data_IF_014141884161
#
_entry.id   IF_014141884161
#
_cell.length_a   1.000
_cell.length_b   1.000
_cell.length_c   1.000
_cell.angle_alpha   90.00
_cell.angle_beta   90.00
_cell.angle_gamma   90.00
#
_symmetry.space_group_name_H-M   'P 1'
#
loop_
_entity.id
_entity.type
_entity.pdbx_description
1 polymer ?
#
# COMPACT_ATOMS: atom_id res chain seq x y z
N UNK A 1 -10.17 19.14 9.78
CA UNK A 1 -8.85 18.75 9.30
C UNK A 1 -8.25 18.70 8.42
N UNK A 2 -7.26 19.90 8.26
CA UNK A 2 -6.76 19.75 7.17
C UNK A 2 -5.56 18.76 6.55
N UNK A 3 -6.02 17.30 5.40
CA UNK A 3 -5.24 16.64 5.33
C UNK A 3 -4.24 17.60 5.03
N UNK A 4 -2.67 16.94 5.96
CA UNK A 4 -1.49 16.82 5.67
C UNK A 4 -0.87 16.36 4.11
N UNK A 5 -0.02 17.77 3.43
CA UNK A 5 0.01 17.06 2.04
C UNK A 5 0.85 15.60 2.43
N UNK A 6 0.51 14.73 1.27
CA UNK A 6 1.26 13.51 1.72
C UNK A 6 2.60 13.10 1.05
N UNK A 7 3.54 14.55 0.48
CA UNK A 7 4.90 14.88 0.35
C UNK A 7 5.83 14.81 1.50
N UNK A 8 5.81 14.60 2.55
CA UNK A 8 6.35 15.04 3.86
C UNK A 8 6.55 13.88 5.07
N UNK A 9 5.75 12.85 4.57
CA UNK A 9 6.01 11.82 5.81
C UNK A 9 7.08 10.79 5.42
N UNK A 10 7.77 10.91 3.72
CA UNK A 10 8.76 10.09 3.87
C UNK A 10 10.25 10.48 4.71
N UNK A 11 10.13 11.61 3.90
CA UNK A 11 10.97 12.91 4.75
C UNK A 11 11.05 12.91 6.54
N UNK A 12 10.16 13.25 7.09
CA UNK A 12 10.04 13.01 8.33
C UNK A 12 9.97 11.28 8.89
N UNK A 13 10.26 10.81 8.15
CA UNK A 13 9.71 8.85 8.83
C UNK A 13 11.62 8.85 8.95
N UNK A 14 12.04 8.89 7.96
CA UNK A 14 13.50 8.38 8.51
C UNK A 14 14.46 9.17 9.75
N UNK A 15 14.53 10.37 10.17
CA UNK A 15 14.88 11.25 11.60
C UNK A 15 14.26 10.20 12.57
N UNK A 16 12.70 9.96 12.48
CA UNK A 16 12.30 9.73 13.58
C UNK A 16 12.38 8.33 13.88
N UNK A 17 12.52 6.94 12.62
CA UNK A 17 13.13 5.87 12.77
C UNK A 17 14.96 5.80 13.48
N UNK A 18 15.57 6.95 13.01
CA UNK A 18 16.44 6.89 13.41
C UNK A 18 16.58 7.35 14.64
N UNK A 19 16.39 8.19 14.86
CA UNK A 19 15.91 8.57 16.69
C UNK A 19 15.51 7.30 18.07
N UNK A 20 14.51 6.51 16.98
CA UNK A 20 13.67 5.38 18.13
C UNK A 20 14.78 4.68 18.18
N UNK A 21 15.80 4.07 17.09
CA UNK A 21 16.31 3.26 16.88
C UNK A 21 17.72 3.23 17.95
N UNK A 22 18.02 4.00 17.92
CA UNK A 22 19.33 4.99 18.55
C UNK A 22 18.57 5.11 20.64
N UNK A 23 17.54 5.61 20.58
CA UNK A 23 17.42 5.43 21.71
C UNK A 23 16.51 3.74 22.64
N UNK A 24 16.57 2.69 21.60
CA UNK A 24 16.32 1.29 21.92
C UNK A 24 17.72 0.78 21.63
N UNK A 25 18.93 1.76 21.46
CA UNK A 25 20.22 0.64 22.05
C UNK A 25 20.55 0.12 21.04
N UNK A 26 20.17 0.73 19.25
CA UNK A 26 20.78 0.00 18.24
C UNK A 26 22.28 0.72 17.96
N UNK A 27 22.62 0.40 16.71
CA UNK A 27 24.01 0.52 16.74
C UNK A 27 24.11 2.18 15.87
N UNK A 28 24.52 2.91 15.48
CA UNK A 28 24.34 4.03 15.02
C UNK A 28 24.60 3.97 13.61
N UNK A 29 25.31 2.83 13.42
CA UNK A 29 25.50 3.00 11.50
C UNK A 29 24.30 2.25 10.91
N UNK A 30 23.62 1.08 12.20
CA UNK A 30 22.52 0.49 11.53
C UNK A 30 20.86 1.66 11.68
N UNK A 31 21.15 2.58 12.54
CA UNK A 31 19.92 3.38 12.46
C UNK A 31 20.04 4.07 11.46
N UNK A 32 20.85 4.68 10.80
CA UNK A 32 21.38 5.24 9.56
C UNK A 32 20.75 4.41 8.51
N UNK A 33 21.24 2.68 8.23
CA UNK A 33 20.71 3.05 7.34
C UNK A 33 19.35 2.67 7.44
N UNK A 34 18.72 2.29 8.08
CA UNK A 34 17.08 1.85 8.28
C UNK A 34 16.44 3.17 7.94
N UNK A 35 16.99 4.49 8.37
CA UNK A 35 16.61 5.99 8.14
C UNK A 35 16.84 6.41 6.60
N UNK A 36 17.81 5.91 5.80
CA UNK A 36 18.22 5.91 4.61
C UNK A 36 17.18 5.28 3.76
N UNK A 37 16.84 4.12 3.73
CA UNK A 37 15.69 3.27 3.40
C UNK A 37 14.35 3.69 3.36
N UNK A 38 14.15 4.72 4.52
CA UNK A 38 12.45 4.75 4.95
C UNK A 38 12.67 6.19 4.15
N UNK A 39 13.24 7.02 3.88
CA UNK A 39 13.41 8.25 3.30
C UNK A 39 13.23 7.57 1.46
N UNK A 40 13.80 6.76 1.42
CA UNK A 40 13.73 6.01 0.13
C UNK A 40 12.87 5.41 -0.72
N UNK A 41 11.93 4.78 0.05
CA UNK A 41 10.83 4.06 -0.03
C UNK A 41 9.54 4.13 -0.90
N UNK A 42 9.25 5.61 -0.98
CA UNK A 42 7.99 6.23 -2.44
C UNK A 42 8.97 5.93 -3.64
N UNK A 43 10.54 5.87 -4.05
CA UNK A 43 11.46 5.93 -5.45
C UNK A 43 10.70 4.45 -5.89
N UNK A 44 9.60 4.35 -6.13
CA UNK A 44 9.43 2.66 -6.68
C UNK A 44 9.47 2.64 -7.50
N UNK A 45 10.02 3.25 -8.27
CA UNK A 45 10.72 2.71 -9.75
C UNK A 45 11.76 2.39 -10.08
N UNK A 46 12.68 2.53 -8.78
CA UNK A 46 14.03 1.65 -8.28
C UNK A 46 13.58 0.20 -8.07
N UNK A 47 12.71 -0.16 -7.89
CA UNK A 47 12.26 -1.41 -7.58
C UNK A 47 12.89 -2.67 -8.78
N UNK A 48 12.71 -1.91 -10.09
CA UNK A 48 13.46 -2.51 -11.30
C UNK A 48 14.77 -2.62 -11.50
N UNK A 49 15.66 -1.94 -10.90
CA UNK A 49 17.02 -1.22 -10.87
C UNK A 49 18.08 -2.69 -10.04
N UNK A 50 18.55 -3.03 -10.59
CA UNK A 50 19.35 -4.20 -10.02
C UNK A 50 20.45 -3.93 -9.16
N UNK A 51 20.46 -2.79 -9.28
CA UNK A 51 21.74 -2.22 -8.11
C UNK A 51 20.52 -1.70 -7.38
N UNK A 52 19.70 -1.32 -7.21
CA UNK A 52 18.84 -1.27 -5.92
C UNK A 52 18.92 -2.35 -4.52
N UNK A 53 19.00 -1.49 -3.40
CA UNK A 53 19.74 -2.59 -2.29
C UNK A 53 18.23 -3.25 -1.92
N UNK A 54 18.42 -4.66 -1.62
CA UNK A 54 17.01 -6.02 -1.43
C UNK A 54 16.31 -5.69 -0.32
N UNK A 55 16.98 -5.06 0.68
CA UNK A 55 15.74 -4.16 1.65
C UNK A 55 15.34 -3.11 1.71
N UNK A 56 15.59 -2.47 0.91
CA UNK A 56 14.78 -1.30 0.01
C UNK A 56 13.08 -1.68 -0.79
N UNK A 57 13.49 -2.86 -1.66
CA UNK A 57 12.83 -3.54 -2.64
C UNK A 57 12.10 -4.12 -1.30
N UNK A 58 12.18 -4.71 -0.72
CA UNK A 58 11.20 -5.81 -0.03
C UNK A 58 10.37 -4.47 1.12
N UNK A 59 11.22 -3.51 1.26
CA UNK A 59 10.51 -2.16 2.17
C UNK A 59 9.51 -1.60 0.95
N UNK A 60 9.98 -1.38 -0.25
CA UNK A 60 8.63 -0.79 -1.58
C UNK A 60 7.61 -2.03 -1.06
N UNK A 61 8.08 -3.22 -1.49
CA UNK A 61 7.22 -4.20 -1.42
C UNK A 61 6.11 -4.71 -0.44
N UNK A 62 6.72 -4.25 0.64
CA UNK A 62 5.67 -4.17 2.00
C UNK A 62 4.57 -3.66 2.18
N UNK A 63 5.25 -2.45 1.85
CA UNK A 63 4.22 -1.13 2.00
C UNK A 63 3.28 -0.84 0.59
N UNK A 64 3.24 -1.59 -0.73
CA UNK A 64 3.11 -1.57 -1.63
C UNK A 64 1.56 -2.81 -0.82
N UNK A 65 1.91 -3.76 -0.42
CA UNK A 65 0.95 -4.87 -0.08
C UNK A 65 0.57 -4.51 1.32
N UNK A 66 0.62 -3.76 2.07
CA UNK A 66 -0.18 -2.63 2.94
C UNK A 66 -1.15 -2.98 2.31
N UNK A 67 -1.17 -1.59 1.63
CA UNK A 67 -2.71 -0.98 0.96
C UNK A 67 -3.43 -2.12 0.94
N UNK A 68 -2.97 -3.06 0.12
CA UNK A 68 -3.94 -4.57 -0.52
C UNK A 68 -4.66 -5.24 0.16
N UNK A 69 -5.78 -6.03 -0.13
CA UNK A 69 -5.95 -7.12 -0.26
C UNK A 69 -7.66 -6.40 1.45
N UNK A 70 -7.89 -7.47 2.43
CA UNK A 70 -8.30 -6.85 3.41
C UNK A 70 -8.48 -5.60 4.07
N UNK A 71 -6.98 -5.50 4.04
CA UNK A 71 -6.59 -4.15 5.55
C UNK A 71 -7.21 -3.12 4.18
N UNK A 72 -6.73 -2.79 2.55
CA UNK A 72 -6.80 -1.94 1.97
C UNK A 72 -8.19 -1.72 1.67
N UNK A 73 -9.29 -2.83 1.47
CA UNK A 73 -11.09 -3.00 1.26
C UNK A 73 -11.34 -2.07 2.89
N UNK A 74 -10.62 -2.31 3.81
CA UNK A 74 -11.36 -2.08 5.22
C UNK A 74 -10.99 -0.42 5.47
N UNK A 75 -9.64 -0.04 4.68
CA UNK A 75 -9.27 0.88 4.94
C UNK A 75 -10.39 2.04 3.87
N UNK A 76 -10.34 1.62 2.77
CA UNK A 76 -11.21 2.69 1.89
C UNK A 76 -12.77 2.19 2.09
N UNK A 77 -13.29 1.50 2.79
CA UNK A 77 -14.42 1.81 3.26
C UNK A 77 -14.69 2.43 4.68
N UNK A 78 -13.85 2.88 5.26
CA UNK A 78 -13.61 3.40 6.61
C UNK A 78 -13.82 5.19 6.22
N UNK A 79 -12.42 5.01 5.44
CA UNK A 79 -12.37 6.37 4.36
C UNK A 79 -13.15 6.96 4.21
N UNK A 80 -14.34 5.80 3.08
CA UNK A 80 -15.33 6.66 2.58
C UNK A 80 -16.68 6.72 3.75
N UNK A 81 -16.80 5.89 4.89
CA UNK A 81 -17.78 5.82 6.04
C UNK A 81 -17.53 7.11 6.56
N UNK A 82 -16.21 8.04 6.44
CA UNK A 82 -15.91 9.42 6.71
C UNK A 82 -16.61 10.53 6.54
N UNK A 83 -17.03 10.33 5.15
CA UNK A 83 -17.64 11.82 4.05
C UNK A 83 -18.95 11.79 5.25
N UNK A 84 -19.77 13.02 4.89
CA UNK A 84 -20.97 13.62 5.15
C UNK A 84 -21.79 12.76 4.71
N UNK A 85 -21.49 12.24 3.17
CA UNK A 85 -22.55 11.44 2.73
C UNK A 85 -21.79 10.48 2.15
N UNK A 86 -22.08 8.94 2.95
CA UNK A 86 -21.70 7.64 2.60
C UNK A 86 -22.74 6.79 1.78
N UNK A 87 -22.53 6.13 1.25
CA UNK A 87 -23.14 5.13 0.18
C UNK A 87 -22.36 3.73 -0.22
N UNK A 88 -22.75 2.83 -0.29
CA UNK A 88 -22.58 1.39 -0.82
C UNK A 88 -21.74 1.68 -2.57
N UNK A 89 -22.67 2.41 -3.09
CA UNK A 89 -21.72 2.13 -4.29
C UNK A 89 -20.71 3.52 -3.99
N UNK A 90 -20.87 4.64 -3.66
CA UNK A 90 -19.67 5.63 -3.26
C UNK A 90 -18.10 4.81 -2.85
N UNK A 91 -18.30 3.62 -1.82
CA UNK A 91 -17.73 2.54 -1.70
C UNK A 91 -17.05 2.16 -2.74
N UNK A 92 -17.75 1.12 -3.81
CA UNK A 92 -17.48 0.52 -4.47
C UNK A 92 -17.10 1.38 -5.60
N UNK A 93 -17.56 2.29 -5.95
CA UNK A 93 -16.48 3.22 -6.83
C UNK A 93 -14.93 3.79 -6.51
N UNK A 94 -14.61 3.72 -4.92
CA UNK A 94 -13.41 3.85 -4.56
C UNK A 94 -12.61 3.03 -4.54
N UNK A 95 -13.07 1.18 -4.54
CA UNK A 95 -12.58 0.61 -4.23
C UNK A 95 -11.74 0.14 -6.14
N UNK A 96 -13.37 0.51 -7.04
CA UNK A 96 -12.95 0.33 -8.46
C UNK A 96 -11.62 1.63 -8.88
N UNK A 97 -11.30 2.71 -8.20
CA UNK A 97 -10.64 3.35 -8.46
C UNK A 97 -8.91 2.64 -7.97
N UNK A 98 -9.13 1.54 -7.53
CA UNK A 98 -7.60 0.86 -7.55
C UNK A 98 -7.58 0.08 -8.61
N UNK A 99 -7.56 0.78 -9.61
CA UNK A 99 -7.65 0.43 -11.37
C UNK A 99 -6.86 -1.05 -11.30
N UNK A 100 -5.72 -1.54 -10.55
CA UNK A 100 -5.24 -2.62 -10.85
C UNK A 100 -6.10 -4.48 -10.24
N UNK A 101 -6.81 -4.14 -9.76
CA UNK A 101 -8.11 -4.92 -9.55
C UNK A 101 -8.41 -5.95 -10.75
N UNK A 102 -9.11 -4.97 -11.94
CA UNK A 102 -9.44 -5.78 -13.02
C UNK A 102 -8.11 -6.11 -14.00
N UNK A 103 -6.75 -6.06 -13.68
CA UNK A 103 -5.87 -6.61 -14.54
C UNK A 103 -4.62 -7.32 -13.38
N UNK A 104 -4.92 -8.68 -13.48
CA UNK A 104 -4.16 -9.44 -12.54
C UNK A 104 -2.97 -9.74 -12.81
N UNK A 105 -3.14 -9.78 -14.55
CA UNK A 105 -1.41 -9.70 -14.94
C UNK A 105 -0.26 -8.75 -14.54
N UNK A 106 -0.96 -7.48 -14.19
CA UNK A 106 -0.13 -6.64 -13.61
C UNK A 106 0.09 -6.72 -12.34
N UNK A 107 1.51 -7.46 -11.89
CA UNK A 107 1.91 -7.38 -10.78
C UNK A 107 3.24 -6.66 -10.55
N UNK A 108 3.17 -5.41 -9.76
CA UNK A 108 4.33 -4.73 -9.92
C UNK A 108 5.58 -5.06 -9.32
N UNK A 109 5.02 -6.10 -8.53
CA UNK A 109 6.54 -6.44 -7.44
C UNK A 109 7.35 -7.51 -8.16
N UNK A 110 8.90 -7.62 -6.92
CA UNK A 110 10.04 -7.75 -8.53
C UNK A 110 10.06 -9.50 -7.66
N UNK A 111 10.25 -9.20 -5.99
CA UNK A 111 10.42 -10.85 -5.55
C UNK A 111 9.33 -11.87 -5.68
N UNK A 112 9.80 -12.85 -5.82
CA UNK A 112 8.74 -14.32 -6.05
C UNK A 112 7.57 -14.10 -4.80
N UNK A 113 8.25 -13.76 -3.75
CA UNK A 113 7.34 -14.13 -2.76
C UNK A 113 6.12 -12.68 -2.44
N UNK A 114 6.87 -11.37 -2.72
CA UNK A 114 5.89 -10.56 -3.24
C UNK A 114 4.99 -10.68 -4.29
N UNK A 115 5.58 -11.20 -5.03
CA UNK A 115 4.50 -11.60 -5.99
C UNK A 115 3.27 -12.07 -6.25
N UNK A 116 3.75 -13.46 -5.29
CA UNK A 116 2.43 -14.56 -4.68
C UNK A 116 1.84 -13.89 -3.94
N UNK A 117 1.96 -12.64 -2.88
CA UNK A 117 1.35 -12.02 -2.22
C UNK A 117 0.61 -11.12 -2.65
N UNK A 118 0.87 -10.48 -3.42
CA UNK A 118 -0.05 -9.60 -4.31
C UNK A 118 -0.87 -10.23 -5.48
N UNK A 119 -0.80 -10.95 -6.21
CA UNK A 119 -1.96 -12.31 -6.33
C UNK A 119 -3.15 -12.47 -5.68
N UNK A 120 -2.53 -12.77 -4.48
CA UNK A 120 -3.55 -13.38 -3.64
C UNK A 120 -4.31 -11.85 -3.29
N UNK A 121 -3.87 -11.11 -2.69
CA UNK A 121 -4.71 -10.15 -1.91
C UNK A 121 -5.14 -9.65 -3.14
N UNK A 122 -5.02 -9.69 -4.41
CA UNK A 122 -5.79 -8.77 -5.87
C UNK A 122 -6.85 -9.88 -5.94
N UNK A 123 -6.57 -11.24 -6.27
CA UNK A 123 -7.88 -11.80 -5.87
C UNK A 123 -9.20 -11.82 -4.89
N UNK A 124 -8.69 -11.35 -3.33
CA UNK A 124 -9.47 -11.28 -2.37
C UNK A 124 -10.46 -9.43 -2.86
N UNK A 125 -9.57 -8.88 -3.44
CA UNK A 125 -10.14 -7.74 -3.59
C UNK A 125 -11.20 -7.64 -4.95
N UNK A 126 -10.73 -8.60 -5.86
CA UNK A 126 -11.72 -8.27 -7.23
C UNK A 126 -12.70 -9.10 -6.55
N UNK A 127 -13.06 -10.30 -6.07
CA UNK A 127 -13.92 -10.96 -5.42
C UNK A 127 -15.21 -10.32 -4.50
N UNK A 128 -14.32 -9.58 -4.02
CA UNK A 128 -14.88 -8.84 -3.01
C UNK A 128 -16.01 -7.67 -3.77
N UNK A 129 -15.25 -7.05 -4.58
CA UNK A 129 -15.48 -5.90 -5.53
C UNK A 129 -16.75 -6.63 -6.14
N UNK A 130 -16.61 -7.65 -7.07
CA UNK A 130 -17.95 -8.47 -7.68
C UNK A 130 -18.91 -8.67 -7.19
N UNK A 131 -18.80 -9.48 -5.80
CA UNK A 131 -19.31 -9.59 -4.73
C UNK A 131 -20.51 -8.10 -4.52
N UNK A 132 -19.74 -7.34 -4.05
CA UNK A 132 -20.54 -5.97 -3.78
C UNK A 132 -21.26 -5.37 -5.06
N UNK A 133 -20.87 -5.48 -6.53
CA UNK A 133 -21.48 -5.10 -7.34
C UNK A 133 -22.80 -6.14 -7.74
N UNK A 134 -23.25 -7.15 -7.32
CA UNK A 134 -23.81 -8.25 -7.08
C UNK A 134 -24.94 -8.26 -6.35
N UNK A 135 -24.82 -7.84 -4.82
CA UNK A 135 -25.28 -7.16 -4.09
C UNK A 135 -26.26 -6.23 -4.29
N UNK A 136 -25.43 -4.94 -5.00
CA UNK A 136 -26.31 -3.50 -5.46
C UNK A 136 -26.76 -3.71 -6.54
N UNK A 137 -27.13 -4.77 -7.31
CA UNK A 137 -27.86 -5.08 -8.58
C UNK A 137 -27.42 -4.58 -9.86
N UNK A 138 -25.93 -4.07 -9.38
CA UNK A 138 -25.35 -3.62 -10.95
C UNK A 138 -24.57 -4.46 -11.83
N UNK A 139 -24.74 -5.72 -11.55
CA UNK A 139 -24.22 -6.51 -12.43
C UNK A 139 -25.41 -7.19 -13.46
N UNK A 140 -25.65 -7.00 -14.74
CA UNK A 140 -26.68 -7.75 -15.13
C UNK A 140 -26.49 -9.12 -15.22
N UNK A 141 -27.91 -10.10 -14.87
CA UNK A 141 -27.50 -11.66 -15.20
C UNK A 141 -27.36 -12.27 -16.48
#
# INVERSE_FOLDING_TARGET
>A
TREKPKADHDLLGGPIARDYLLQNGYAPAFADRVASLVVQHQARERMQDPDTPIELVILMEADMLDERGALGILWDAMAEGAKPLQTYEGTLERLKMRKLYRRPERNPLVTERGRAFWAEKQRLHMDFVLALERDLGLTDD
#
